data_IF_395821036803
#
_entry.id   IF_395821036803
#
_cell.length_a   1.000
_cell.length_b   1.000
_cell.length_c   1.000
_cell.angle_alpha   90.00
_cell.angle_beta   90.00
_cell.angle_gamma   90.00
#
_symmetry.space_group_name_H-M   'P 1'
#
loop_
_entity.id
_entity.type
_entity.pdbx_description
1 polymer ?
#
# COMPACT_ATOMS: atom_id res chain seq x y z
N UNK A 1 -1.65 -23.00 18.81
CA UNK A 1 -1.38 -22.53 18.15
C UNK A 1 -2.62 -23.57 17.51
N UNK A 2 -3.76 -23.01 17.28
CA UNK A 2 -4.69 -23.54 16.58
C UNK A 2 -4.60 -23.33 15.34
N UNK A 3 -4.45 -24.66 14.09
CA UNK A 3 -4.12 -24.48 12.71
C UNK A 3 -5.43 -24.06 12.22
N UNK A 4 -5.50 -23.27 11.62
CA UNK A 4 -6.59 -22.45 10.50
C UNK A 4 -7.02 -24.06 9.74
N UNK A 5 -7.70 -24.86 9.85
CA UNK A 5 -8.17 -25.62 8.95
C UNK A 5 -7.77 -24.76 7.47
N UNK A 6 -7.27 -24.78 6.53
CA UNK A 6 -7.16 -24.42 5.07
C UNK A 6 -8.49 -24.83 4.64
N UNK A 7 -9.45 -23.73 4.09
CA UNK A 7 -10.74 -23.63 3.66
C UNK A 7 -10.81 -24.18 2.44
N UNK A 8 -11.74 -25.60 1.97
CA UNK A 8 -11.64 -26.39 0.98
C UNK A 8 -11.78 -25.30 -0.12
N UNK A 9 -11.09 -25.01 -1.24
CA UNK A 9 -10.85 -24.86 -2.25
C UNK A 9 -12.02 -24.04 -3.12
N UNK A 10 -12.57 -23.07 -3.22
CA UNK A 10 -13.46 -22.95 -4.40
C UNK A 10 -14.00 -23.87 -5.37
N UNK A 11 -15.24 -24.15 -5.63
CA UNK A 11 -15.88 -24.83 -6.51
C UNK A 11 -15.88 -24.03 -8.00
N UNK A 12 -15.73 -24.49 -9.12
CA UNK A 12 -15.54 -23.96 -10.61
C UNK A 12 -16.39 -22.92 -10.68
N UNK A 13 -17.96 -22.59 -10.23
CA UNK A 13 -18.81 -21.71 -10.49
C UNK A 13 -18.13 -21.00 -9.24
N UNK A 14 -17.81 -21.15 -8.40
CA UNK A 14 -17.75 -20.31 -7.24
C UNK A 14 -16.33 -19.06 -7.30
N UNK A 15 -15.25 -19.90 -8.26
CA UNK A 15 -14.12 -19.06 -8.30
C UNK A 15 -14.76 -18.63 -9.83
N UNK A 16 -15.65 -18.70 -11.11
CA UNK A 16 -16.04 -18.17 -11.79
C UNK A 16 -16.96 -16.89 -11.22
N UNK A 17 -17.71 -17.06 -10.32
CA UNK A 17 -18.43 -15.68 -9.66
C UNK A 17 -17.56 -14.78 -9.01
N UNK A 18 -16.80 -15.53 -8.41
CA UNK A 18 -15.85 -14.44 -7.33
C UNK A 18 -14.54 -13.57 -8.15
N UNK A 19 -14.44 -14.31 -9.36
CA UNK A 19 -12.72 -13.94 -10.00
C UNK A 19 -13.80 -13.87 -11.24
N UNK A 20 -14.56 -14.02 -12.13
CA UNK A 20 -14.98 -13.82 -13.44
C UNK A 20 -14.63 -14.95 -14.41
N UNK A 21 -14.63 -14.76 -15.82
CA UNK A 21 -14.17 -16.02 -16.57
C UNK A 21 -12.34 -16.19 -16.34
N UNK A 22 -12.01 -17.39 -16.64
CA UNK A 22 -10.73 -18.02 -16.50
C UNK A 22 -9.62 -16.80 -17.55
N UNK A 23 -10.04 -16.68 -18.60
CA UNK A 23 -9.98 -16.03 -19.58
C UNK A 23 -10.39 -14.46 -19.69
N UNK A 24 -9.72 -13.09 -19.02
CA UNK A 24 -9.68 -12.53 -19.35
C UNK A 24 -9.30 -11.34 -20.36
N UNK A 25 -9.54 -10.69 -20.87
CA UNK A 25 -8.42 -9.47 -21.21
C UNK A 25 -9.49 -8.37 -20.95
N UNK A 26 -8.32 -7.57 -20.03
CA UNK A 26 -7.89 -6.37 -19.10
C UNK A 26 -8.27 -5.19 -20.28
N UNK A 27 -7.64 -5.11 -21.40
CA UNK A 27 -8.87 -4.28 -22.23
C UNK A 27 -10.04 -4.02 -22.83
N UNK A 28 -10.63 -5.02 -22.83
CA UNK A 28 -12.10 -5.15 -22.91
C UNK A 28 -12.78 -5.24 -21.68
N UNK A 29 -12.15 -4.65 -20.54
CA UNK A 29 -12.97 -4.80 -18.93
C UNK A 29 -13.27 -3.25 -19.33
N UNK A 30 -14.54 -3.01 -18.22
CA UNK A 30 -14.93 -1.82 -18.03
C UNK A 30 -13.84 -0.94 -16.63
N UNK A 31 -13.43 0.10 -17.06
CA UNK A 31 -12.75 0.67 -15.94
C UNK A 31 -13.34 1.74 -14.90
N UNK A 32 -14.84 1.52 -14.98
CA UNK A 32 -15.20 2.12 -13.72
C UNK A 32 -16.71 1.87 -13.43
N UNK A 33 -17.23 1.85 -12.66
CA UNK A 33 -18.64 1.39 -12.27
C UNK A 33 -19.61 1.82 -13.59
N UNK A 34 -19.80 2.92 -13.44
CA UNK A 34 -20.07 4.02 -14.92
C UNK A 34 -20.23 3.27 -15.97
N UNK A 35 -18.96 2.60 -16.60
CA UNK A 35 -18.94 1.75 -17.70
C UNK A 35 -19.96 0.56 -17.41
N UNK A 36 -19.93 -0.01 -16.44
CA UNK A 36 -20.30 -1.20 -16.29
C UNK A 36 -22.02 -1.13 -16.23
N UNK A 37 -22.54 -0.13 -15.72
CA UNK A 37 -23.95 0.31 -15.23
C UNK A 37 -23.79 1.06 -16.83
N UNK A 38 -23.68 1.20 -18.07
CA UNK A 38 -23.70 1.68 -19.75
C UNK A 38 -23.91 0.51 -20.46
N UNK A 39 -23.25 -0.96 -19.80
CA UNK A 39 -23.19 -1.70 -20.70
C UNK A 39 -24.85 -2.37 -20.83
N UNK A 40 -24.99 -2.43 -23.23
CA UNK A 40 -26.46 -3.06 -23.00
C UNK A 40 -26.95 -4.43 -22.09
N UNK A 41 -28.05 -4.15 -21.40
CA UNK A 41 -28.57 -5.15 -21.14
C UNK A 41 -28.71 -7.15 -21.49
N UNK A 42 -28.36 -6.94 -23.20
CA UNK A 42 -28.44 -8.11 -23.91
C UNK A 42 -26.64 -8.69 -24.51
N UNK A 43 -25.86 -8.07 -23.92
CA UNK A 43 -24.94 -8.83 -24.78
C UNK A 43 -25.20 -10.12 -24.25
N UNK A 44 -25.12 -10.96 -25.61
CA UNK A 44 -25.42 -12.92 -25.39
C UNK A 44 -24.53 -13.56 -25.16
N UNK A 45 -23.29 -13.06 -24.53
CA UNK A 45 -22.28 -13.49 -23.74
C UNK A 45 -22.28 -13.20 -22.40
N UNK A 46 -23.42 -12.82 -21.80
CA UNK A 46 -23.31 -12.56 -20.57
C UNK A 46 -22.75 -14.16 -19.77
N UNK A 47 -21.71 -14.29 -19.09
CA UNK A 47 -21.75 -15.70 -17.67
C UNK A 47 -22.18 -15.42 -17.30
N UNK A 48 -23.53 -16.93 -17.35
CA UNK A 48 -24.87 -17.00 -16.70
C UNK A 48 -23.59 -18.29 -15.31
N UNK A 49 -24.02 -18.14 -13.96
CA UNK A 49 -23.91 -19.40 -13.07
C UNK A 49 -24.82 -19.14 -12.42
N UNK A 50 -25.73 -20.55 -12.56
CA UNK A 50 -26.58 -20.98 -11.80
C UNK A 50 -28.05 -20.00 -12.60
N UNK A 51 -27.73 -19.50 -13.61
CA UNK A 51 -29.10 -18.61 -14.13
C UNK A 51 -28.78 -16.92 -13.52
N UNK A 52 -27.91 -16.55 -13.11
CA UNK A 52 -27.20 -15.28 -12.62
C UNK A 52 -26.34 -14.94 -13.58
N UNK A 53 -26.52 -13.26 -13.86
CA UNK A 53 -25.22 -12.88 -14.51
C UNK A 53 -24.27 -12.68 -13.31
N UNK A 54 -22.96 -13.27 -14.15
CA UNK A 54 -21.98 -12.39 -13.20
C UNK A 54 -21.33 -11.31 -13.81
N UNK A 55 -20.93 -10.23 -13.02
CA UNK A 55 -20.61 -9.12 -13.15
C UNK A 55 -18.89 -9.00 -14.33
N UNK A 56 -19.26 -8.44 -14.98
CA UNK A 56 -17.24 -8.24 -15.76
C UNK A 56 -16.17 -8.40 -14.65
N UNK A 57 -15.76 -9.33 -14.66
CA UNK A 57 -14.37 -9.66 -13.79
C UNK A 57 -14.71 -10.36 -12.72
N UNK A 58 -16.13 -10.80 -12.24
CA UNK A 58 -16.59 -11.29 -11.10
C UNK A 58 -16.82 -10.13 -9.91
N UNK A 59 -17.32 -11.17 -8.95
CA UNK A 59 -17.70 -9.90 -7.69
C UNK A 59 -17.01 -9.17 -7.02
N UNK A 60 -15.12 -9.86 -7.01
CA UNK A 60 -14.22 -8.81 -6.71
C UNK A 60 -14.15 -7.69 -7.46
N UNK A 61 -14.10 -8.01 -8.34
CA UNK A 61 -13.93 -6.76 -9.66
C UNK A 61 -15.20 -5.70 -9.22
N UNK A 62 -16.19 -6.13 -9.30
CA UNK A 62 -17.42 -5.43 -9.26
C UNK A 62 -17.35 -4.71 -7.17
N UNK A 63 -17.00 -5.16 -6.66
CA UNK A 63 -16.60 -4.49 -5.31
C UNK A 63 -15.89 -3.38 -5.51
N UNK A 64 -14.71 -3.69 -6.38
CA UNK A 64 -13.48 -3.08 -6.59
C UNK A 64 -14.04 -1.47 -7.30
N UNK A 65 -14.88 -1.92 -7.98
CA UNK A 65 -15.47 -0.60 -8.98
C UNK A 65 -16.32 0.26 -8.53
N UNK A 66 -16.97 -0.89 -7.25
CA UNK A 66 -18.30 0.39 -6.68
C UNK A 66 -17.59 1.46 -5.46
N UNK A 67 -16.45 0.76 -5.15
CA UNK A 67 -15.87 1.52 -3.85
C UNK A 67 -14.62 2.48 -4.47
N UNK A 68 -13.79 1.32 -5.45
CA UNK A 68 -12.68 3.20 -5.69
C UNK A 68 -12.60 3.11 -7.15
N UNK A 69 -13.72 2.96 -8.35
CA UNK A 69 -13.75 3.64 -9.47
C UNK A 69 -15.19 3.22 -9.55
N UNK A 70 -16.16 3.81 -8.76
CA UNK A 70 -17.27 4.76 -9.14
C UNK A 70 -17.80 5.42 -10.50
N UNK A 71 -17.09 6.08 -10.93
CA UNK A 71 -16.82 6.76 -12.27
C UNK A 71 -15.76 6.98 -13.14
N UNK A 72 -15.70 7.35 -14.32
CA UNK A 72 -14.71 7.47 -15.18
C UNK A 72 -13.53 8.66 -14.25
N UNK A 73 -12.30 8.51 -14.33
CA UNK A 73 -11.61 9.72 -13.68
C UNK A 73 -11.54 9.81 -12.25
N UNK A 74 -12.16 8.67 -11.11
CA UNK A 74 -11.37 8.01 -9.83
C UNK A 74 -10.11 8.52 -9.75
N UNK A 75 -9.80 9.34 -8.50
CA UNK A 75 -8.63 9.07 -8.47
C UNK A 75 -7.94 7.38 -7.75
N UNK A 76 -6.77 6.95 -8.31
CA UNK A 76 -5.88 5.71 -8.04
C UNK A 76 -6.05 5.39 -6.58
N UNK A 77 -6.37 4.49 -5.97
CA UNK A 77 -6.40 4.15 -4.66
C UNK A 77 -4.83 4.49 -4.41
N UNK A 78 -4.25 4.28 -4.80
CA UNK A 78 -2.47 4.03 -4.54
C UNK A 78 -1.86 5.38 -4.76
N UNK A 79 -3.00 6.67 -5.43
CA UNK A 79 -2.06 7.91 -5.41
C UNK A 79 -1.88 8.47 -4.00
N UNK A 80 -2.11 8.42 -3.27
CA UNK A 80 -1.50 9.06 -1.87
C UNK A 80 -0.38 8.28 -1.34
N UNK A 81 -0.38 6.99 -1.58
CA UNK A 81 0.64 6.26 -1.04
C UNK A 81 2.15 6.40 -1.94
N UNK A 82 1.74 7.01 -3.24
CA UNK A 82 2.92 7.13 -4.65
C UNK A 82 3.62 8.30 -4.19
N UNK A 83 2.50 9.31 -3.73
CA UNK A 83 3.35 10.96 -3.24
C UNK A 83 4.46 10.44 -2.01
N UNK A 84 4.06 9.91 -1.37
CA UNK A 84 4.09 9.02 0.29
C UNK A 84 6.13 8.36 -0.35
N UNK A 85 5.72 7.35 -1.07
CA UNK A 85 6.97 7.04 -1.63
C UNK A 85 8.05 7.95 -2.14
N UNK A 86 7.47 8.86 -3.23
CA UNK A 86 8.33 9.73 -3.95
C UNK A 86 8.77 10.40 -3.08
N UNK A 87 8.71 10.86 -1.82
CA UNK A 87 9.14 12.19 -0.58
C UNK A 87 9.74 11.28 0.06
N UNK A 88 9.72 9.62 0.46
CA UNK A 88 10.10 9.07 1.29
C UNK A 88 11.74 8.69 0.20
N UNK A 89 11.74 8.43 -1.28
CA UNK A 89 12.79 8.11 -2.04
C UNK A 89 13.54 9.42 -2.23
N UNK A 90 12.95 10.30 -2.22
CA UNK A 90 13.80 11.86 -2.09
C UNK A 90 14.49 12.04 -1.28
N UNK A 91 13.07 12.15 0.14
CA UNK A 91 14.87 11.77 1.64
C UNK A 91 15.89 11.30 2.09
N UNK A 92 15.91 9.35 1.32
CA UNK A 92 16.47 8.94 1.53
C UNK A 92 18.04 9.15 0.59
N UNK A 93 17.55 9.85 -0.37
CA UNK A 93 18.63 10.35 -1.70
C UNK A 93 19.20 11.16 -1.28
N UNK A 94 18.94 12.16 -0.29
CA UNK A 94 19.26 13.78 0.09
C UNK A 94 20.37 13.49 0.72
N UNK A 95 21.59 14.58 0.65
CA UNK A 95 23.16 14.25 1.18
C UNK A 95 23.01 14.59 2.76
N UNK A 96 22.02 15.73 3.27
CA UNK A 96 22.05 15.41 4.82
C UNK A 96 21.51 14.51 4.95
N UNK A 97 20.73 13.76 4.92
CA UNK A 97 20.15 12.70 5.59
C UNK A 97 21.39 11.49 5.23
N UNK A 98 21.97 11.30 4.16
CA UNK A 98 22.99 10.57 3.87
C UNK A 98 24.37 10.75 4.90
N UNK A 99 24.52 11.82 4.79
CA UNK A 99 25.45 12.54 5.86
C UNK A 99 24.90 11.77 7.09
N UNK A 100 24.02 12.04 8.01
CA UNK A 100 23.29 11.79 8.96
C UNK A 100 23.43 10.09 9.12
N UNK A 101 22.64 10.07 7.99
CA UNK A 101 22.63 8.02 8.35
C UNK A 101 24.58 7.58 8.57
N UNK A 102 25.18 7.94 7.48
CA UNK A 102 26.66 7.72 7.64
C UNK A 102 27.47 7.92 8.93
N UNK A 103 27.25 9.18 9.90
CA UNK A 103 27.32 9.18 11.06
C UNK A 103 26.98 8.52 11.58
N UNK A 104 25.63 8.06 11.83
CA UNK A 104 24.93 6.98 12.74
C UNK A 104 25.78 5.88 12.51
N UNK A 105 25.52 5.45 11.55
CA UNK A 105 26.56 3.93 10.83
C UNK A 105 28.07 4.37 11.69
N UNK A 106 29.10 5.10 11.65
CA UNK A 106 30.06 5.13 12.56
C UNK A 106 29.67 5.29 13.81
N UNK A 107 28.92 5.69 14.63
CA UNK A 107 28.55 5.28 15.74
C UNK A 107 28.35 3.81 16.45
N UNK A 108 27.40 2.95 15.31
CA UNK A 108 27.22 1.70 15.56
C UNK A 108 28.51 0.89 15.49
N UNK A 109 29.45 1.26 14.59
CA UNK A 109 30.55 0.65 14.35
C UNK A 109 31.42 0.71 15.56
N UNK A 110 31.54 1.47 16.16
CA UNK A 110 32.38 2.07 17.43
C UNK A 110 31.75 1.10 18.74
N UNK A 111 30.66 0.93 18.34
CA UNK A 111 29.86 -0.13 19.49
C UNK A 111 30.09 -1.61 19.26
N UNK A 112 30.56 -1.63 17.91
CA UNK A 112 31.03 -3.14 17.37
C UNK A 112 29.52 -3.81 16.63
N UNK A 113 29.01 -3.11 16.07
CA UNK A 113 27.69 -3.20 14.92
C UNK A 113 28.21 -2.58 13.61
N UNK A 114 28.13 -3.48 12.86
CA UNK A 114 28.73 -2.95 11.38
C UNK A 114 27.58 -3.00 10.91
N UNK A 115 26.41 -2.00 10.36
CA UNK A 115 25.84 -1.44 10.12
C UNK A 115 25.99 -0.16 8.90
N UNK A 116 24.94 -0.47 7.63
CA UNK A 116 25.13 0.36 6.38
C UNK A 116 23.50 1.56 6.63
N UNK A 117 22.48 0.43 6.51
CA UNK A 117 21.29 0.87 6.22
C UNK A 117 20.58 1.23 7.93
N UNK A 118 20.06 2.21 8.00
CA UNK A 118 19.30 2.72 9.47
C UNK A 118 18.08 2.07 9.24
N UNK A 119 17.68 1.48 7.94
CA UNK A 119 16.07 1.00 7.49
C UNK A 119 16.05 -0.44 8.23
N UNK A 120 17.39 -1.25 7.85
CA UNK A 120 17.19 -2.50 8.29
C UNK A 120 18.56 -2.59 8.70
N UNK A 121 18.94 -2.31 10.37
CA UNK A 121 20.01 -2.69 10.48
C UNK A 121 19.61 -4.45 11.21
N UNK A 122 18.89 -4.49 11.77
CA UNK A 122 17.95 -5.95 11.97
C UNK A 122 18.70 -7.25 11.35
N UNK A 123 18.65 -6.96 9.53
CA UNK A 123 18.71 -7.53 8.60
C UNK A 123 20.43 -8.14 8.47
N UNK A 124 20.92 -6.69 8.80
CA UNK A 124 22.46 -6.51 8.40
C UNK A 124 23.01 -7.32 9.38
N UNK A 125 22.59 -7.53 10.49
CA UNK A 125 22.95 -7.89 11.74
C UNK A 125 22.56 -9.42 12.22
N UNK A 126 21.58 -9.84 11.04
CA UNK A 126 21.02 -11.17 11.12
C UNK A 126 20.39 -11.80 12.59
N UNK A 127 19.55 -10.86 12.92
CA UNK A 127 18.71 -11.06 13.66
C UNK A 127 17.48 -11.14 14.04
N UNK A 128 17.32 -12.03 12.17
CA UNK A 128 15.77 -12.15 12.16
C UNK A 128 14.97 -13.19 12.37
N UNK A 129 15.77 -14.42 13.54
CA UNK A 129 15.24 -15.30 13.81
C UNK A 129 14.48 -14.71 15.89
N UNK A 130 15.25 -13.80 16.11
CA UNK A 130 14.90 -13.38 17.58
C UNK A 130 15.22 -12.01 17.52
N UNK A 131 14.41 -10.88 17.13
CA UNK A 131 13.96 -9.59 17.15
C UNK A 131 13.81 -9.27 18.75
N UNK A 132 13.55 -9.88 20.02
CA UNK A 132 13.48 -9.54 21.15
C UNK A 132 14.02 -10.01 22.15
N UNK A 133 14.75 -10.48 21.62
CA UNK A 133 15.76 -10.79 22.83
C UNK A 133 16.71 -10.12 23.55
N UNK A 134 17.38 -10.75 24.63
CA UNK A 134 18.66 -9.22 25.16
C UNK A 134 19.24 -9.06 24.21
N UNK A 135 20.11 -9.69 23.82
CA UNK A 135 21.17 -8.77 22.40
C UNK A 135 20.63 -8.29 21.54
N UNK A 136 18.95 -8.13 20.87
CA UNK A 136 18.44 -7.39 20.31
C UNK A 136 17.88 -6.46 20.64
N UNK A 137 17.42 -6.46 21.70
CA UNK A 137 16.78 -5.01 22.36
C UNK A 137 18.52 -4.58 22.91
N UNK A 138 19.69 -5.18 23.61
CA UNK A 138 21.16 -4.34 23.83
C UNK A 138 21.38 -3.39 22.07
N UNK A 139 21.44 -4.05 21.19
CA UNK A 139 21.50 -3.08 19.84
C UNK A 139 20.71 -1.75 19.94
N UNK A 140 19.09 -2.41 20.00
CA UNK A 140 18.23 -0.93 19.68
C UNK A 140 18.40 -0.23 20.73
N UNK A 141 18.62 -0.10 21.85
CA UNK A 141 19.23 0.62 22.92
C UNK A 141 20.41 1.33 22.00
N UNK A 142 21.16 0.71 21.80
CA UNK A 142 22.23 1.26 20.88
C UNK A 142 22.05 1.86 19.79
N UNK A 143 20.98 1.52 19.27
CA UNK A 143 20.50 2.13 17.51
C UNK A 143 20.11 3.26 18.42
N UNK A 144 19.20 3.66 18.92
CA UNK A 144 18.30 4.98 19.85
C UNK A 144 19.10 6.05 20.23
N UNK A 145 20.45 5.53 20.66
CA UNK A 145 21.43 6.26 21.33
C UNK A 145 21.92 6.93 19.84
N UNK A 146 22.76 5.82 18.99
CA UNK A 146 23.33 6.53 17.90
C UNK A 146 22.39 7.28 16.91
N UNK A 147 21.04 6.85 17.02
CA UNK A 147 20.20 7.76 16.13
C UNK A 147 20.39 10.03 16.67
N UNK A 148 20.58 9.60 17.56
CA UNK A 148 20.15 11.01 18.97
C UNK A 148 21.69 11.42 18.62
N UNK A 149 23.08 10.70 18.64
CA UNK A 149 24.46 11.37 18.08
C UNK A 149 24.41 11.71 16.86
N UNK A 150 23.82 11.25 16.22
CA UNK A 150 23.97 11.47 14.79
C UNK A 150 22.63 12.57 14.27
N UNK A 151 21.92 13.10 15.08
CA UNK A 151 20.71 13.80 14.93
C UNK A 151 19.83 13.43 14.08
N UNK A 152 19.95 11.80 13.34
CA UNK A 152 19.39 10.86 12.11
C UNK A 152 18.09 11.70 12.08
N UNK A 153 17.25 11.39 13.28
CA UNK A 153 15.75 11.29 12.80
C UNK A 153 15.32 13.12 13.21
N UNK A 154 15.90 13.99 13.48
CA UNK A 154 15.51 15.06 13.50
C UNK A 154 16.06 15.57 11.95
N UNK A 155 16.98 15.30 11.32
CA UNK A 155 17.32 16.00 9.83
C UNK A 155 16.30 15.04 8.82
N UNK A 156 16.30 13.75 9.06
CA UNK A 156 14.92 13.14 8.34
C UNK A 156 13.87 13.70 7.98
N UNK A 157 13.00 13.87 9.61
CA UNK A 157 11.83 14.38 9.32
C UNK A 157 11.96 15.84 8.56
N UNK A 158 13.16 16.56 9.01
CA UNK A 158 13.05 17.75 8.33
C UNK A 158 12.98 17.67 6.68
N UNK A 159 14.12 16.81 6.55
CA UNK A 159 13.84 17.16 4.51
C UNK A 159 12.83 16.74 4.30
N UNK A 160 12.72 15.17 5.03
CA UNK A 160 11.13 14.58 4.03
C UNK A 160 9.87 15.65 4.06
N UNK A 161 9.84 16.35 5.23
CA UNK A 161 8.33 16.79 5.53
C UNK A 161 8.67 18.01 4.54
N UNK A 162 9.98 18.47 4.13
CA UNK A 162 10.13 19.25 2.90
C UNK A 162 9.58 18.97 1.39
N UNK A 163 10.21 17.44 1.09
CA UNK A 163 9.58 17.06 0.15
C UNK A 163 7.91 16.61 -0.24
N UNK A 164 7.73 16.26 1.42
CA UNK A 164 5.99 15.95 1.34
C UNK A 164 5.51 17.12 0.79
N UNK A 165 5.78 18.43 1.49
CA UNK A 165 5.22 19.35 1.37
C UNK A 165 5.26 20.00 0.08
N UNK A 166 6.13 19.88 -0.99
CA UNK A 166 6.38 20.18 -2.15
C UNK A 166 5.29 18.89 -2.73
N UNK A 167 5.40 18.09 -2.24
CA UNK A 167 4.49 16.58 -3.64
C UNK A 167 2.94 17.46 -3.41
N UNK A 168 2.87 17.54 -1.79
CA UNK A 168 1.36 18.02 -1.83
C UNK A 168 0.59 19.56 -2.30
N UNK A 169 1.63 20.37 -2.66
CA UNK A 169 1.59 21.81 -2.76
C UNK A 169 1.43 21.50 -4.26
N UNK A 170 2.12 20.62 -4.89
CA UNK A 170 1.86 19.99 -6.33
C UNK A 170 0.54 19.45 -6.84
N UNK A 171 -0.03 18.32 -6.18
CA UNK A 171 -0.86 18.00 -6.14
C UNK A 171 -1.98 18.21 -5.54
N UNK A 172 -2.45 19.45 -5.17
CA UNK A 172 -2.99 19.86 -4.19
C UNK A 172 -4.53 19.54 -4.56
N UNK A 173 -4.84 19.88 -6.24
CA UNK A 173 -6.06 19.65 -6.55
C UNK A 173 -6.55 17.99 -6.71
N UNK A 174 -5.66 17.25 -6.78
CA UNK A 174 -5.77 15.30 -7.09
C UNK A 174 -6.00 15.37 -5.54
N UNK A 175 -5.09 15.97 -4.43
CA UNK A 175 -5.77 15.81 -3.04
C UNK A 175 -7.10 15.83 -2.38
N UNK A 176 -7.20 16.90 -3.07
CA UNK A 176 -8.53 17.30 -2.60
C UNK A 176 -9.71 16.89 -3.00
N UNK A 177 -9.40 15.96 -4.47
CA UNK A 177 -10.35 14.95 -4.47
C UNK A 177 -10.41 13.62 -4.29
N UNK A 178 -9.17 13.01 -4.26
CA UNK A 178 -8.95 11.76 -3.31
C UNK A 178 -9.32 12.14 -1.83
N UNK A 179 -9.82 12.87 -1.24
CA UNK A 179 -10.23 13.21 0.01
C UNK A 179 -11.52 13.21 0.17
N UNK A 180 -12.19 13.72 -0.55
CA UNK A 180 -13.58 13.71 -1.33
C UNK A 180 -13.97 12.29 -1.36
N UNK A 181 -13.51 11.76 -2.42
CA UNK A 181 -13.60 10.57 -2.71
C UNK A 181 -13.10 9.45 -1.95
N UNK A 182 -12.67 9.56 -0.90
CA UNK A 182 -12.32 8.57 0.24
C UNK A 182 -14.15 8.97 1.30
N UNK A 183 -14.53 9.88 1.30
CA UNK A 183 -15.20 10.03 2.49
C UNK A 183 -16.38 9.73 2.07
N UNK A 184 -16.41 9.49 0.29
CA UNK A 184 -17.98 8.79 -0.10
C UNK A 184 -17.32 7.37 -0.25
N UNK A 185 -16.67 6.98 -0.35
CA UNK A 185 -16.53 5.54 -0.44
C UNK A 185 -16.73 5.08 1.13
N UNK A 186 -16.21 5.63 2.60
CA UNK A 186 -16.06 5.25 3.39
C UNK A 186 -18.08 5.07 3.97
N UNK A 187 -18.87 6.12 3.53
CA UNK A 187 -20.08 6.72 3.61
C UNK A 187 -20.69 5.20 3.25
N UNK A 188 -20.38 4.82 1.80
CA UNK A 188 -21.46 3.92 1.05
C UNK A 188 -20.82 2.23 1.66
N UNK A 189 -19.44 2.28 2.01
CA UNK A 189 -19.20 1.13 3.00
C UNK A 189 -19.84 0.93 4.23
N UNK A 190 -20.00 1.91 4.81
CA UNK A 190 -20.87 2.22 5.69
C UNK A 190 -22.52 1.61 5.71
N UNK A 191 -23.07 2.23 5.03
CA UNK A 191 -24.17 1.71 4.27
C UNK A 191 -24.57 0.31 4.25
N UNK A 192 -23.43 -0.19 3.86
CA UNK A 192 -23.25 -1.79 3.56
C UNK A 192 -23.41 -3.18 4.16
N UNK A 193 -23.25 -2.59 5.93
CA UNK A 193 -22.15 -2.98 7.11
C UNK A 193 -23.90 -2.57 8.07
N UNK A 194 -24.75 -3.89 8.15
CA UNK A 194 -25.76 -3.65 9.33
C UNK A 194 -25.26 -4.31 10.63
#
# INVERSE_FOLDING_TARGET
MATQADDPPLGEDEAAVFNGPEELDPDSLPNSQEEVDDLPASTSNANLVNGLVVPPGGCIRESFLKLYAPRAGAVDILFTQDLERESFARSRADSRVKDAASAWSACMGRSGYEVSDPMNPGRELNLAEDLSGEKATAIAVQDVECKKRANLIKIWFAVESSYQHEVIKREADTLKRAKAEHHERIRFAESLVK
#
